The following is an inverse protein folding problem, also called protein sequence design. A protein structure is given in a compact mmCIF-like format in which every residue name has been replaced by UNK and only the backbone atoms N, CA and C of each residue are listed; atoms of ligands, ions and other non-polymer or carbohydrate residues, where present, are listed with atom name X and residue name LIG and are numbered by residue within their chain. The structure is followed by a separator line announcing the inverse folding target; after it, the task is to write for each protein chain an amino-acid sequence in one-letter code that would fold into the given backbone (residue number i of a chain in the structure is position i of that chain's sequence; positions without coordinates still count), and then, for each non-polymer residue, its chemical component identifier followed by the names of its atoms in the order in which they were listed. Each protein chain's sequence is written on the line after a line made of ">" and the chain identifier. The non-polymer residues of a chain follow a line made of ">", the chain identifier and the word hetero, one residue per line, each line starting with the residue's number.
data_IF_387279005863
#
_entry.id   IF_387279005863
#
_cell.length_a   1.000
_cell.length_b   1.000
_cell.length_c   1.000
_cell.angle_alpha   90.00
_cell.angle_beta   90.00
_cell.angle_gamma   90.00
#
_symmetry.space_group_name_H-M   'P 1'
#
loop_
_entity.id
_entity.type
_entity.pdbx_description
1 polymer ?
#
# COMPACT_ATOMS: atom_id res chain seq x y z
N UNK A 1 -13.00 -16.72 -0.68
CA UNK A 1 -12.23 -17.02 -1.47
C UNK A 1 -12.32 -15.64 -2.47
N UNK A 2 -10.97 -14.62 -2.75
CA UNK A 2 -11.31 -13.64 -3.75
C UNK A 2 -11.75 -14.09 -4.69
N UNK A 3 -12.50 -13.29 -5.73
CA UNK A 3 -13.08 -13.18 -6.86
C UNK A 3 -11.33 -13.27 -8.03
N UNK A 4 -11.91 -13.82 -9.31
CA UNK A 4 -10.76 -13.74 -9.88
C UNK A 4 -10.24 -12.45 -10.45
N UNK A 5 -11.39 -11.09 -10.84
CA UNK A 5 -10.86 -10.05 -11.08
C UNK A 5 -9.63 -9.60 -10.00
N UNK A 6 -10.19 -9.43 -8.56
CA UNK A 6 -9.13 -9.41 -7.37
C UNK A 6 -7.95 -9.98 -7.84
N UNK A 7 -8.26 -11.14 -7.79
CA UNK A 7 -6.84 -12.03 -7.81
C UNK A 7 -5.87 -11.79 -9.10
N UNK A 8 -6.68 -11.02 -10.08
CA UNK A 8 -5.51 -10.24 -11.42
C UNK A 8 -5.02 -9.12 -10.93
N UNK A 9 -5.50 -8.53 -10.37
CA UNK A 9 -5.43 -7.12 -10.11
C UNK A 9 -4.36 -7.19 -8.91
N UNK A 10 -4.12 -7.88 -7.93
CA UNK A 10 -3.41 -8.54 -6.89
C UNK A 10 -2.33 -9.06 -7.74
N UNK A 11 -1.91 -9.88 -8.63
CA UNK A 11 -0.98 -10.46 -9.59
C UNK A 11 -0.37 -9.60 -10.13
N UNK A 12 -1.10 -8.42 -10.29
CA UNK A 12 -0.19 -7.16 -10.97
C UNK A 12 0.90 -6.36 -10.10
N UNK A 13 1.07 -6.49 -8.78
CA UNK A 13 1.52 -5.92 -8.02
C UNK A 13 3.14 -6.37 -7.39
N UNK A 14 3.90 -5.59 -7.34
CA UNK A 14 4.58 -6.17 -7.11
C UNK A 14 5.22 -6.96 -6.01
N UNK A 15 6.00 -8.19 -5.96
CA UNK A 15 6.34 -8.93 -4.61
C UNK A 15 7.05 -8.54 -3.78
N UNK A 16 7.55 -8.25 -2.57
CA UNK A 16 8.20 -7.70 -2.24
C UNK A 16 9.19 -8.81 -1.43
N UNK A 17 10.09 -8.69 -1.05
CA UNK A 17 11.37 -10.00 -1.05
C UNK A 17 11.62 -9.69 0.23
N UNK A 18 11.86 -8.61 0.68
CA UNK A 18 12.56 -8.44 2.17
C UNK A 18 11.42 -8.00 3.18
N UNK A 19 11.61 -9.41 4.21
CA UNK A 19 11.20 -9.58 5.33
C UNK A 19 11.88 -9.34 6.70
N UNK A 20 10.85 -7.83 6.42
CA UNK A 20 11.96 -7.02 7.57
C UNK A 20 10.78 -6.04 8.33
N UNK A 21 10.95 -5.48 9.40
CA UNK A 21 10.19 -5.07 10.40
C UNK A 21 10.87 -3.55 10.75
N UNK A 22 10.27 -2.14 11.21
CA UNK A 22 10.50 -1.01 11.59
C UNK A 22 11.97 -0.96 12.87
N UNK A 23 12.30 -2.35 13.23
CA UNK A 23 13.30 -2.53 14.01
C UNK A 23 14.83 -2.97 13.34
N UNK A 24 14.67 -3.19 12.32
CA UNK A 24 15.77 -3.91 11.16
C UNK A 24 16.76 -2.99 10.70
N UNK A 25 16.47 -1.71 10.96
CA UNK A 25 17.27 -0.26 10.15
C UNK A 25 17.01 -0.53 9.33
N UNK A 26 18.53 -1.08 8.63
CA UNK A 26 18.81 -0.84 7.11
C UNK A 26 17.95 -2.08 6.24
N UNK A 27 17.68 -3.13 6.68
CA UNK A 27 16.57 -3.86 5.87
C UNK A 27 15.36 -3.26 5.61
N UNK A 28 14.86 -2.12 7.11
CA UNK A 28 13.66 -1.82 6.95
C UNK A 28 13.49 -0.86 5.78
N UNK A 29 14.50 0.09 5.61
CA UNK A 29 15.04 0.68 4.60
C UNK A 29 14.65 0.27 2.95
N UNK A 30 15.26 -1.29 3.08
CA UNK A 30 15.29 -1.80 1.82
C UNK A 30 13.79 -2.25 1.53
N UNK A 31 12.67 -2.75 2.56
CA UNK A 31 11.75 -3.18 2.81
C UNK A 31 11.23 -1.61 2.13
N UNK A 32 10.76 -0.76 2.76
CA UNK A 32 10.43 0.12 2.20
C UNK A 32 10.17 0.70 0.75
N UNK A 33 11.73 0.67 0.33
CA UNK A 33 11.93 1.06 -0.75
C UNK A 33 11.19 0.25 -1.74
N UNK A 34 11.58 -1.46 -1.53
CA UNK A 34 10.33 -2.16 -2.02
C UNK A 34 8.34 -1.66 -1.68
N UNK A 35 8.24 -1.56 -0.82
CA UNK A 35 6.81 -0.70 -0.76
C UNK A 35 6.17 0.10 -1.36
N UNK A 36 7.07 1.43 -1.16
CA UNK A 36 6.79 2.62 -2.17
C UNK A 36 7.02 2.01 -3.68
N UNK A 37 7.84 1.06 -4.13
CA UNK A 37 8.13 0.25 -5.54
C UNK A 37 6.90 -0.31 -6.15
N UNK A 38 6.25 -0.69 -5.04
CA UNK A 38 4.85 -1.34 -5.05
C UNK A 38 3.36 -0.60 -5.10
N UNK A 39 3.44 -0.03 -4.37
CA UNK A 39 2.22 1.35 -3.78
C UNK A 39 2.65 2.19 -5.62
N UNK A 40 3.38 3.00 -5.96
CA UNK A 40 3.53 3.37 -7.08
C UNK A 40 3.16 2.46 -8.23
N UNK A 41 3.13 1.76 -8.67
CA UNK A 41 2.92 0.86 -9.20
C UNK A 41 1.48 0.27 -9.52
N UNK A 42 0.79 -0.17 -8.15
CA UNK A 42 -0.21 0.18 -8.09
C UNK A 42 -1.15 1.25 -8.14
N UNK A 43 -1.06 2.17 -7.60
CA UNK A 43 -1.05 3.77 -8.00
C UNK A 43 -1.19 3.75 -9.78
N UNK A 44 0.02 3.37 -10.55
CA UNK A 44 -0.19 3.64 -11.85
C UNK A 44 -1.32 2.73 -12.74
N UNK A 45 -1.09 1.40 -11.90
CA UNK A 45 -2.56 0.10 -12.73
C UNK A 45 -3.81 0.88 -12.69
N UNK A 46 -3.59 1.33 -11.70
CA UNK A 46 -4.94 1.71 -11.14
C UNK A 46 -5.57 2.92 -12.29
N UNK A 47 -4.40 4.42 -12.11
CA UNK A 47 -4.98 5.05 -13.23
C UNK A 47 -5.12 4.73 -14.73
N UNK A 48 -4.56 3.73 -14.92
CA UNK A 48 -4.61 3.36 -16.50
C UNK A 48 -5.51 2.73 -16.84
N UNK A 49 -6.75 1.99 -15.78
CA UNK A 49 -7.56 1.75 -15.13
C UNK A 49 -8.92 2.16 -15.12
N UNK A 50 -8.41 3.58 -15.22
CA UNK A 50 -9.98 4.71 -14.78
C UNK A 50 -9.94 4.30 -13.72
N UNK A 51 -9.58 3.76 -12.52
CA UNK A 51 -10.14 3.42 -11.20
C UNK A 51 -8.95 3.72 -10.11
N UNK A 52 -8.78 5.00 -10.35
CA UNK A 52 -7.76 5.17 -9.50
C UNK A 52 -8.86 5.79 -7.82
N UNK A 53 -8.37 5.69 -7.00
CA UNK A 53 -9.05 5.03 -5.49
C UNK A 53 -8.62 5.70 -4.15
N UNK A 54 -7.05 5.56 -3.91
CA UNK A 54 -6.12 6.17 -2.99
C UNK A 54 -5.24 7.11 -3.22
N UNK A 55 -4.54 8.01 -2.44
CA UNK A 55 -3.22 8.20 -1.81
C UNK A 55 -2.47 8.20 -0.78
N UNK A 56 -2.05 7.43 -0.45
CA UNK A 56 -1.11 7.39 0.86
C UNK A 56 0.55 7.97 0.60
N UNK A 57 1.15 8.21 1.86
CA UNK A 57 1.71 9.27 2.03
C UNK A 57 2.54 8.67 3.59
N UNK A 58 3.72 8.60 3.93
CA UNK A 58 4.89 8.00 5.17
C UNK A 58 5.44 9.10 5.84
N UNK A 59 5.69 9.19 7.03
CA UNK A 59 6.50 9.68 7.52
C UNK A 59 7.96 9.50 6.93
N UNK A 60 8.89 10.19 7.14
CA UNK A 60 10.23 10.01 7.32
C UNK A 60 10.75 8.81 7.60
N UNK A 61 10.25 7.93 8.55
CA UNK A 61 10.60 6.52 8.68
C UNK A 61 9.63 5.58 8.33
N UNK A 62 8.85 6.00 7.77
CA UNK A 62 7.47 5.09 7.02
C UNK A 62 6.89 3.94 7.93
N UNK A 63 6.83 4.36 9.22
CA UNK A 63 6.22 3.94 10.21
C UNK A 63 4.95 4.33 10.38
N UNK A 64 4.67 5.72 10.23
CA UNK A 64 2.95 6.45 10.04
C UNK A 64 2.76 6.28 8.84
N UNK A 65 1.77 6.10 8.38
CA UNK A 65 1.09 6.11 6.85
C UNK A 65 -0.21 7.15 6.83
N UNK A 66 -0.39 7.64 5.68
CA UNK A 66 -0.97 8.75 6.32
C UNK A 66 -2.05 9.38 4.58
N UNK A 67 -3.23 9.46 4.57
CA UNK A 67 -3.44 9.65 3.54
C UNK A 67 -4.90 10.19 2.98
N UNK A 68 -5.71 9.35 1.93
CA UNK A 68 -7.13 9.71 2.19
C UNK A 68 -7.27 8.44 0.71
N UNK A 69 -8.31 7.89 1.00
CA UNK A 69 -9.07 6.88 -0.17
C UNK A 69 -10.33 7.54 -0.04
N UNK A 70 -10.62 7.04 -1.68
CA UNK A 70 -12.21 7.79 -2.71
C UNK A 70 -13.18 6.27 -3.01
N UNK A 71 -14.16 6.45 -2.73
CA UNK A 71 -14.83 5.48 -3.33
C UNK A 71 -16.23 6.26 -4.36
N UNK A 72 -16.44 5.84 -5.54
CA UNK A 72 -17.34 6.48 -6.43
C UNK A 72 -18.93 5.27 -6.80
N UNK A 73 -19.82 6.08 -6.38
CA UNK A 73 -21.26 5.33 -5.88
C UNK A 73 -22.31 6.75 -6.64
N UNK A 74 -22.85 5.53 -7.36
CA UNK A 74 -23.98 7.00 -8.25
C UNK A 74 -23.41 7.98 -8.56
N UNK A 75 -22.65 8.30 -9.21
CA UNK A 75 -21.60 9.50 -9.24
C UNK A 75 -21.19 10.13 -8.43
N UNK A 76 -21.34 9.78 -7.48
CA UNK A 76 -20.83 10.72 -6.02
C UNK A 76 -19.73 10.33 -5.66
N UNK A 77 -18.87 10.80 -5.77
CA UNK A 77 -17.40 11.02 -4.58
C UNK A 77 -17.69 10.79 -3.70
N UNK A 78 -17.05 9.78 -2.67
CA UNK A 78 -17.31 9.66 -1.38
C UNK A 78 -15.36 9.27 -0.94
N UNK A 79 -15.10 10.49 -0.32
CA UNK A 79 -13.40 10.40 0.69
C UNK A 79 -13.53 10.40 1.78
N UNK A 80 -12.51 10.18 2.62
CA UNK A 80 -11.92 9.24 3.21
C UNK A 80 -10.47 9.38 3.85
N UNK A 81 -10.68 10.32 4.61
CA UNK A 81 -9.23 10.57 5.46
C UNK A 81 -8.47 9.33 6.61
N UNK A 82 -7.40 8.58 6.11
CA UNK A 82 -7.02 7.64 6.19
C UNK A 82 -5.95 7.83 6.95
N UNK A 83 -4.99 6.78 8.52
CA UNK A 83 -4.01 6.88 9.10
C UNK A 83 -3.90 5.57 9.85
N UNK A 84 -2.91 5.39 9.76
CA UNK A 84 -2.48 3.78 10.46
C UNK A 84 -0.96 3.70 10.76
N UNK A 85 -0.47 2.36 11.62
CA UNK A 85 1.15 2.96 11.91
C UNK A 85 1.70 1.04 11.62
N UNK A 86 2.51 1.18 11.07
CA UNK A 86 3.60 -0.33 10.92
C UNK A 86 3.64 -0.75 12.43
N UNK A 87 2.62 -1.85 12.74
CA UNK A 87 3.00 -2.78 14.15
C UNK A 87 4.60 -3.33 14.26
N UNK A 88 5.29 -2.90 15.48
CA UNK A 88 6.34 -4.26 15.30
C UNK A 88 6.02 -5.08 16.06
N UNK A 89 5.53 -5.95 15.24
CA UNK A 89 5.26 -7.48 15.68
C UNK A 89 6.90 -7.98 15.58
N UNK A 90 7.06 -8.68 16.93
CA UNK A 90 8.02 -9.59 16.78
C UNK A 90 7.20 -10.76 16.64
N UNK A 91 8.00 -11.31 15.27
CA UNK A 91 7.80 -12.59 14.80
C UNK A 91 8.56 -13.52 15.77
N UNK A 92 8.18 -13.75 17.39
CA UNK A 92 8.32 -15.41 17.61
C UNK A 92 8.61 -16.50 16.60
N UNK A 93 9.79 -17.29 16.45
CA UNK A 93 9.78 -18.09 15.30
C UNK A 93 10.10 -19.29 16.31
#
# INVERSE_FOLDING_TARGET
>A
MADEATRRVVSEIPVLKTNAGPRDRELWVQRLKEEYQSLIRYVENNKNSDNDWFRLESNKEGTRWFGKCWYIHDFLKYEFDIEFEVSVIEWEG
#
